data_IF_236091998650
#
_entry.id   IF_236091998650
#
_cell.length_a   1.000
_cell.length_b   1.000
_cell.length_c   1.000
_cell.angle_alpha   90.00
_cell.angle_beta   90.00
_cell.angle_gamma   90.00
#
_symmetry.space_group_name_H-M   'P 1'
#
loop_
_entity.id
_entity.type
_entity.pdbx_description
1 polymer ?
#
# COMPACT_ATOMS: atom_id res chain seq x y z
N UNK A 1 19.35 -44.17 -13.24
CA UNK A 1 18.87 -43.08 -12.73
C UNK A 1 19.26 -43.16 -11.59
N UNK A 2 19.63 -41.90 -10.84
CA UNK A 2 19.93 -41.98 -8.92
C UNK A 2 18.33 -41.59 -8.66
N UNK A 3 17.60 -42.18 -8.49
CA UNK A 3 15.92 -41.47 -7.98
C UNK A 3 16.21 -40.60 -6.40
N UNK A 4 15.25 -39.94 -6.95
CA UNK A 4 15.19 -38.95 -5.24
C UNK A 4 14.38 -39.68 -4.22
N UNK A 5 14.77 -39.91 -2.88
CA UNK A 5 14.27 -40.53 -2.12
C UNK A 5 12.83 -39.74 -1.55
N UNK A 6 11.75 -40.88 -1.12
CA UNK A 6 10.82 -40.33 -0.60
C UNK A 6 11.23 -39.30 0.55
N UNK A 7 12.08 -39.47 1.51
CA UNK A 7 12.20 -38.63 2.97
C UNK A 7 12.78 -37.22 1.60
N UNK A 8 13.31 -37.26 1.13
CA UNK A 8 14.02 -36.03 0.23
C UNK A 8 13.25 -35.39 -0.28
N UNK A 9 12.04 -35.97 -1.10
CA UNK A 9 10.82 -35.39 -1.40
C UNK A 9 10.00 -34.49 -0.41
N UNK A 10 10.09 -35.27 0.44
CA UNK A 10 9.22 -34.95 1.20
C UNK A 10 9.90 -33.07 1.74
N UNK A 11 11.06 -33.54 2.59
CA UNK A 11 11.37 -32.12 2.69
C UNK A 11 11.59 -31.22 1.89
N UNK A 12 11.98 -31.55 0.57
CA UNK A 12 11.62 -30.14 -0.92
C UNK A 12 10.57 -29.76 -0.67
N UNK A 13 9.48 -30.32 -0.60
CA UNK A 13 8.02 -29.73 -0.89
C UNK A 13 7.70 -29.21 0.36
N UNK A 14 8.32 -29.71 1.75
CA UNK A 14 8.13 -28.77 2.88
C UNK A 14 8.21 -27.86 2.73
N UNK A 15 10.08 -27.46 2.65
CA UNK A 15 11.50 -26.52 2.95
C UNK A 15 10.12 -25.11 1.28
N UNK A 16 9.33 -25.54 0.11
CA UNK A 16 8.84 -25.02 -0.73
C UNK A 16 7.56 -24.65 -0.18
N UNK A 17 6.74 -25.19 0.70
CA UNK A 17 5.45 -24.84 1.41
C UNK A 17 6.19 -23.73 2.55
N UNK A 18 7.15 -23.82 3.36
CA UNK A 18 7.58 -22.93 4.27
C UNK A 18 8.02 -21.68 3.73
N UNK A 19 8.76 -21.78 2.41
CA UNK A 19 8.71 -20.09 1.15
C UNK A 19 8.10 -19.60 1.14
N UNK A 20 6.70 -20.59 0.53
CA UNK A 20 5.41 -20.07 -0.06
C UNK A 20 4.65 -18.95 1.37
N UNK A 21 4.77 -20.11 2.66
CA UNK A 21 4.28 -18.89 3.58
C UNK A 21 4.78 -18.10 3.87
N UNK A 22 6.12 -17.58 4.29
CA UNK A 22 6.52 -16.48 4.65
C UNK A 22 6.31 -15.77 3.42
N UNK A 23 6.09 -15.70 2.65
CA UNK A 23 6.01 -14.71 1.06
C UNK A 23 4.79 -14.10 1.48
N UNK A 24 3.92 -14.95 2.06
CA UNK A 24 2.24 -14.55 1.76
C UNK A 24 2.50 -13.97 3.00
N UNK A 25 2.75 -14.64 4.13
CA UNK A 25 2.55 -13.45 5.33
C UNK A 25 3.71 -11.90 5.51
N UNK A 26 4.57 -11.89 4.61
CA UNK A 26 5.33 -10.30 3.80
C UNK A 26 4.05 -9.86 3.35
N UNK A 27 3.75 -10.60 2.41
CA UNK A 27 2.40 -9.34 1.34
C UNK A 27 1.62 -9.26 2.56
N UNK A 28 1.14 -10.25 3.35
CA UNK A 28 0.12 -9.33 3.95
C UNK A 28 0.87 -8.38 4.98
N UNK A 29 1.49 -8.56 5.55
CA UNK A 29 2.27 -7.08 6.22
C UNK A 29 2.16 -6.00 5.70
N UNK A 30 3.03 -6.19 4.83
CA UNK A 30 2.59 -5.11 3.43
C UNK A 30 1.60 -4.50 3.46
N UNK A 31 0.33 -4.96 2.90
CA UNK A 31 -1.58 -4.62 2.80
C UNK A 31 -1.52 -3.72 4.00
N UNK A 32 -1.64 -4.49 5.21
CA UNK A 32 -1.71 -4.13 6.31
C UNK A 32 -1.40 -2.89 7.13
N UNK A 33 -0.10 -2.65 6.19
CA UNK A 33 1.14 -1.31 6.38
C UNK A 33 0.24 -0.28 5.50
N UNK A 34 -0.10 -0.82 4.49
CA UNK A 34 -0.58 0.28 3.61
C UNK A 34 -2.37 0.93 4.15
N UNK A 35 -3.12 -0.07 4.74
CA UNK A 35 -4.16 -0.09 5.15
C UNK A 35 -4.03 1.05 6.17
N UNK A 36 -2.78 1.28 7.25
CA UNK A 36 -2.60 1.81 8.29
C UNK A 36 -2.54 3.29 7.84
N UNK A 37 -1.02 3.06 6.97
CA UNK A 37 -1.40 4.34 6.12
C UNK A 37 -1.94 5.31 5.56
N UNK A 38 -3.26 4.79 4.82
CA UNK A 38 -4.27 5.61 4.29
C UNK A 38 -5.49 6.23 5.52
N UNK A 39 -5.49 4.91 6.16
CA UNK A 39 -6.42 5.60 7.49
C UNK A 39 -5.59 6.78 8.41
N UNK A 40 -4.12 6.87 8.62
CA UNK A 40 -3.62 7.86 9.28
C UNK A 40 -3.33 9.16 8.02
N UNK A 41 -3.26 8.72 7.61
CA UNK A 41 -3.48 9.64 5.82
C UNK A 41 -4.54 10.75 6.02
N UNK A 42 -5.92 9.93 6.20
CA UNK A 42 -7.19 10.21 6.20
C UNK A 42 -7.57 11.24 7.69
N UNK A 43 -7.47 10.40 8.61
CA UNK A 43 -7.49 10.69 10.00
C UNK A 43 -6.33 12.40 10.17
N UNK A 44 -5.15 12.52 9.33
CA UNK A 44 -4.46 13.90 9.58
C UNK A 44 -5.08 14.51 8.07
N UNK A 45 -6.13 14.45 7.71
CA UNK A 45 -6.21 15.14 6.15
C UNK A 45 -5.38 15.40 5.24
N UNK A 46 -4.58 14.51 4.87
CA UNK A 46 -3.26 14.45 3.92
C UNK A 46 -3.50 14.07 2.43
N UNK A 47 -4.92 13.54 2.43
CA UNK A 47 -5.41 12.41 1.56
C UNK A 47 -5.65 13.99 0.15
N UNK A 48 -6.55 15.00 0.91
CA UNK A 48 -6.44 16.19 -0.17
C UNK A 48 -5.59 17.02 -0.34
N UNK A 49 -4.69 17.09 0.50
CA UNK A 49 -3.19 17.61 0.09
C UNK A 49 -1.95 17.23 -0.81
N UNK A 50 -2.50 16.19 -0.97
CA UNK A 50 -1.29 14.83 -1.79
C UNK A 50 -0.29 14.72 -1.03
N UNK A 51 -0.39 14.91 0.09
CA UNK A 51 0.58 14.27 1.13
C UNK A 51 0.84 13.32 1.89
N UNK A 52 1.84 12.52 2.26
CA UNK A 52 1.27 11.38 3.31
C UNK A 52 2.72 11.06 4.28
N UNK A 53 2.25 10.07 5.35
CA UNK A 53 3.12 10.07 6.25
C UNK A 53 4.18 8.71 5.65
N UNK A 54 5.91 9.18 5.95
CA UNK A 54 6.77 8.24 5.33
C UNK A 54 6.59 6.80 6.50
N UNK A 55 6.34 6.10 6.27
CA UNK A 55 6.28 4.36 6.98
C UNK A 55 7.79 4.09 7.60
N UNK A 56 8.48 4.63 7.39
CA UNK A 56 9.60 4.19 7.94
C UNK A 56 10.78 5.50 8.80
N UNK A 57 10.16 6.58 8.56
CA UNK A 57 10.93 8.22 9.41
C UNK A 57 9.82 8.67 10.00
N UNK A 58 8.05 7.98 10.17
CA UNK A 58 6.92 8.71 10.77
C UNK A 58 6.97 10.08 10.29
N UNK A 59 7.34 10.79 9.60
CA UNK A 59 7.36 12.37 8.68
C UNK A 59 6.36 11.89 8.16
N UNK A 60 5.97 13.46 8.19
CA UNK A 60 4.91 14.38 6.92
C UNK A 60 5.85 13.96 5.61
N UNK A 61 5.35 13.56 4.55
CA UNK A 61 5.86 14.39 3.42
C UNK A 61 5.21 14.57 2.25
N UNK A 62 5.42 16.00 2.03
CA UNK A 62 4.70 16.81 1.41
C UNK A 62 4.21 15.67 -0.59
N UNK A 63 3.08 16.38 -0.97
CA UNK A 63 3.48 15.62 -2.49
C UNK A 63 4.33 16.06 -3.08
N UNK A 64 4.63 14.43 -3.60
CA UNK A 64 5.66 14.08 -4.52
C UNK A 64 5.05 14.91 -6.18
N UNK A 65 6.22 15.61 -6.26
CA UNK A 65 6.15 15.92 -7.74
C UNK A 65 6.19 15.09 -8.60
N UNK A 66 5.29 14.42 -9.35
CA UNK A 66 5.06 13.40 -10.17
C UNK A 66 5.39 14.01 -11.46
N UNK A 67 7.14 13.31 -11.61
CA UNK A 67 7.52 13.91 -12.92
C UNK A 67 6.91 12.64 -13.74
N UNK A 68 5.35 12.69 -13.69
CA UNK A 68 4.51 12.38 -14.85
C UNK A 68 4.61 12.31 -15.95
N UNK A 69 5.10 11.73 -16.70
CA UNK A 69 4.28 11.02 -18.51
C UNK A 69 3.28 10.20 -18.06
N UNK A 70 2.19 11.22 -17.64
CA UNK A 70 0.72 10.54 -17.10
C UNK A 70 0.46 9.59 -18.60
N UNK A 71 0.06 8.71 -18.02
CA UNK A 71 -0.58 7.15 -18.42
C UNK A 71 -2.05 6.96 -17.26
N UNK A 72 -3.12 7.86 -17.41
CA UNK A 72 -4.63 7.29 -16.93
C UNK A 72 -4.94 7.98 -15.85
N UNK A 73 -5.42 8.81 -15.55
CA UNK A 73 -6.73 9.37 -15.16
C UNK A 73 -6.21 10.33 -13.49
N UNK A 74 -6.20 11.46 -14.10
CA UNK A 74 -6.35 12.91 -13.34
C UNK A 74 -8.04 12.81 -13.84
N UNK A 75 -8.44 12.71 -12.85
CA UNK A 75 -9.90 13.39 -12.28
C UNK A 75 -9.05 14.23 -11.52
N UNK A 76 -9.83 15.51 -11.67
CA UNK A 76 -9.49 17.02 -10.99
C UNK A 76 -10.89 16.75 -10.64
N UNK A 77 -11.02 16.45 -9.06
CA UNK A 77 -11.49 16.58 -8.29
C UNK A 77 -11.46 18.06 -7.57
N UNK A 78 -11.87 19.37 -8.34
CA UNK A 78 -11.64 20.53 -7.86
C UNK A 78 -13.43 20.22 -7.07
N UNK A 79 -12.94 20.25 -5.39
CA UNK A 79 -14.21 20.52 -4.38
C UNK A 79 -14.22 22.69 -4.64
N UNK A 80 -15.40 22.75 -5.75
CA UNK A 80 -15.85 23.85 -5.16
C UNK A 80 -16.92 24.03 -3.68
N UNK A 81 -16.39 24.56 -2.71
CA UNK A 81 -16.96 25.11 -2.10
C UNK A 81 -17.65 25.80 -2.08
N UNK A 82 -19.15 25.60 -2.59
CA UNK A 82 -20.35 25.97 -2.94
C UNK A 82 -20.98 26.73 -0.94
N UNK A 83 -20.57 27.81 -0.83
CA UNK A 83 -20.73 28.23 0.65
C UNK A 83 -22.50 28.24 0.52
N UNK A 84 -23.22 28.25 1.02
CA UNK A 84 -24.97 28.19 0.95
C UNK A 84 -25.30 29.21 1.95
N UNK A 85 -25.33 30.54 1.70
CA UNK A 85 -26.25 31.32 2.44
C UNK A 85 -27.52 31.52 2.56
N UNK A 86 -27.80 30.75 3.55
CA UNK A 86 -29.41 30.65 3.90
C UNK A 86 -29.73 32.24 4.11
N UNK A 87 -30.91 32.99 3.13
CA UNK A 87 -30.97 34.16 3.17
C UNK A 87 -32.10 33.79 4.30
N UNK A 88 -32.72 34.42 5.28
CA UNK A 88 -34.16 34.60 6.32
C UNK A 88 -35.09 35.42 4.89
#
# INVERSE_FOLDING_TARGET
MQEITPEDRYHIIKAQMDADKKSLESQKAHQDLDRLMLELDYKYGLITTGSTIDPRSGNIVPPQKSDHKNNGRDKDIMLEDTVVTAAN
#
